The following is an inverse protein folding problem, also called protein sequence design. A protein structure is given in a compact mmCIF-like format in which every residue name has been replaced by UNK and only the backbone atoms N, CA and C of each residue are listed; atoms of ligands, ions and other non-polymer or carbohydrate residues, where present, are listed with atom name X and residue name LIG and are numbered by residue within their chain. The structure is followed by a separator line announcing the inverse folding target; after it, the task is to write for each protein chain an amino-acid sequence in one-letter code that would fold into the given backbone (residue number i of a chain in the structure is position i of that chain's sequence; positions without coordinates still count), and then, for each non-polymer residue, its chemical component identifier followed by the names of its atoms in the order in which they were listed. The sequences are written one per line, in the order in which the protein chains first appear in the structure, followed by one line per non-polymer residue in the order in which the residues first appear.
data_IF_757757278583
#
_entry.id   IF_757757278583
#
_cell.length_a   1.000
_cell.length_b   1.000
_cell.length_c   1.000
_cell.angle_alpha   90.00
_cell.angle_beta   90.00
_cell.angle_gamma   90.00
#
_symmetry.space_group_name_H-M   'P 1'
#
loop_
_entity.id
_entity.type
_entity.pdbx_description
1 polymer ?
#
# COMPACT_ATOMS: atom_id res chain seq x y z
N UNK A 1 -10.58 -3.76 -18.89
CA UNK A 1 -9.36 -2.88 -18.07
C UNK A 1 -8.29 -3.57 -17.41
N UNK A 2 -7.03 -3.14 -17.76
CA UNK A 2 -6.21 -3.82 -16.91
C UNK A 2 -5.81 -3.03 -15.82
N UNK A 3 -6.41 -3.86 -14.59
CA UNK A 3 -5.68 -3.43 -13.00
C UNK A 3 -4.58 -3.39 -13.03
N UNK A 4 -4.06 -2.51 -12.68
CA UNK A 4 -2.54 -2.08 -12.29
C UNK A 4 -2.77 -2.52 -10.36
N UNK A 5 -1.92 -2.98 -10.12
CA UNK A 5 -1.35 -3.53 -8.21
C UNK A 5 -0.16 -3.14 -8.43
N UNK A 6 -0.30 -2.26 -7.49
CA UNK A 6 0.68 -1.59 -6.88
C UNK A 6 1.30 -1.87 -5.27
N UNK A 7 2.41 -3.24 -4.92
CA UNK A 7 2.35 -2.92 -3.77
C UNK A 7 3.88 -1.88 -2.90
N UNK A 8 3.21 -1.72 -1.61
CA UNK A 8 4.15 -0.42 -0.71
C UNK A 8 4.74 -0.84 -0.21
N UNK A 9 6.35 -1.17 0.13
CA UNK A 9 6.65 -1.62 0.81
C UNK A 9 7.95 -1.02 1.46
N UNK A 10 8.45 -1.10 2.43
CA UNK A 10 9.76 -0.34 3.11
C UNK A 10 10.56 -1.82 3.59
N UNK A 11 11.88 -1.99 3.40
CA UNK A 11 12.56 -3.06 3.45
C UNK A 11 13.62 -2.52 5.09
N UNK A 12 12.89 -2.93 6.10
CA UNK A 12 13.87 -2.97 7.15
C UNK A 12 14.68 -3.96 6.96
N UNK A 13 16.05 -4.06 6.72
CA UNK A 13 17.50 -5.10 6.70
C UNK A 13 18.48 -4.21 5.66
N UNK A 14 18.61 -3.28 5.05
CA UNK A 14 19.35 -2.84 4.69
C UNK A 14 20.60 -2.54 5.68
N UNK A 15 21.42 -3.37 6.72
CA UNK A 15 22.53 -2.96 7.10
C UNK A 15 23.20 -2.17 6.11
N UNK A 16 23.85 -0.95 6.09
CA UNK A 16 25.01 -0.16 5.50
C UNK A 16 26.42 -1.01 6.16
N UNK A 17 26.93 -1.35 5.65
CA UNK A 17 28.65 -1.34 6.65
C UNK A 17 28.79 -0.12 7.17
N UNK A 18 29.30 -0.23 8.33
CA UNK A 18 29.57 1.35 8.44
C UNK A 18 31.11 1.43 8.30
N UNK A 19 31.11 2.13 7.17
CA UNK A 19 32.18 3.10 6.96
C UNK A 19 32.17 4.27 7.04
N UNK A 20 33.07 4.42 8.33
CA UNK A 20 33.75 5.90 8.34
C UNK A 20 33.30 6.85 7.55
N UNK A 21 32.64 7.76 8.53
CA UNK A 21 32.40 8.81 8.50
C UNK A 21 32.02 9.78 9.71
N UNK A 22 33.48 10.16 10.65
CA UNK A 22 33.19 10.83 12.14
C UNK A 22 32.67 12.04 11.49
N UNK A 23 31.73 12.20 12.57
CA UNK A 23 31.14 13.66 12.84
C UNK A 23 30.06 13.90 11.84
N UNK A 24 28.92 13.42 11.93
CA UNK A 24 27.60 13.85 12.01
C UNK A 24 26.45 13.10 12.54
N UNK A 25 25.79 13.67 13.82
CA UNK A 25 25.18 13.71 14.58
C UNK A 25 23.51 12.13 14.23
N UNK A 26 23.85 11.17 14.33
CA UNK A 26 22.25 10.77 13.96
C UNK A 26 20.77 11.18 13.78
N UNK A 27 20.66 11.71 12.82
CA UNK A 27 19.02 12.10 12.88
C UNK A 27 18.64 10.73 11.91
N UNK A 28 17.95 9.81 12.86
CA UNK A 28 16.49 9.10 12.76
C UNK A 28 15.99 9.61 11.67
N UNK A 29 16.04 9.04 10.08
CA UNK A 29 15.20 8.78 9.10
C UNK A 29 14.35 8.11 9.77
N UNK A 30 13.45 8.48 10.03
CA UNK A 30 11.65 8.58 10.50
C UNK A 30 11.06 8.27 9.08
N UNK A 31 11.04 7.43 8.24
CA UNK A 31 10.46 6.80 6.94
C UNK A 31 9.34 7.92 6.53
N UNK A 32 9.10 8.48 5.64
CA UNK A 32 7.49 8.94 4.91
C UNK A 32 7.02 7.83 5.28
N UNK A 33 5.31 7.73 5.90
CA UNK A 33 4.84 6.22 6.04
C UNK A 33 4.83 5.66 5.34
N UNK A 34 4.58 4.55 4.85
CA UNK A 34 3.95 3.34 3.90
C UNK A 34 2.90 3.28 3.47
N UNK A 35 2.06 3.36 4.94
CA UNK A 35 0.63 3.51 5.13
C UNK A 35 -0.08 5.50 4.53
N UNK A 36 0.73 6.22 4.91
CA UNK A 36 0.51 7.72 4.74
C UNK A 36 1.04 7.79 3.08
N UNK A 37 1.60 7.01 2.20
CA UNK A 37 2.29 7.25 1.11
C UNK A 37 0.86 6.29 0.62
N UNK A 38 0.46 5.35 0.49
CA UNK A 38 -0.55 4.47 0.08
C UNK A 38 -1.74 4.65 0.38
N UNK A 39 -2.13 5.65 1.31
CA UNK A 39 -3.63 6.53 1.18
C UNK A 39 -3.73 7.70 0.51
N UNK A 40 -2.63 8.13 0.46
CA UNK A 40 -2.52 9.74 0.08
C UNK A 40 -2.36 9.44 -1.56
N UNK A 41 -1.49 8.56 -2.20
CA UNK A 41 -1.72 8.46 -3.97
C UNK A 41 -2.71 7.73 -3.82
N UNK A 42 -3.57 6.75 -3.51
CA UNK A 42 -4.95 6.09 -3.66
C UNK A 42 -5.63 7.53 -3.36
N UNK A 43 -5.90 8.34 -2.70
CA UNK A 43 -7.09 9.63 -3.29
C UNK A 43 -6.80 10.34 -4.12
N UNK A 44 -5.20 10.51 -4.18
CA UNK A 44 -4.78 11.61 -5.66
C UNK A 44 -5.14 10.95 -6.67
N UNK A 45 -5.24 9.58 -6.51
CA UNK A 45 -5.81 8.88 -7.99
C UNK A 45 -7.34 8.69 -7.87
N UNK A 46 -8.04 8.46 -6.80
CA UNK A 46 -9.34 8.68 -6.79
C UNK A 46 -9.57 10.31 -7.34
N UNK A 47 -9.04 11.65 -7.28
CA UNK A 47 -9.27 12.50 -7.52
C UNK A 47 -9.11 12.98 -8.83
N UNK A 48 -7.90 11.83 -9.47
CA UNK A 48 -7.97 12.28 -10.62
C UNK A 48 -8.63 11.22 -11.36
N UNK A 49 -9.89 10.86 -11.14
CA UNK A 49 -10.62 10.15 -11.97
C UNK A 49 -11.00 8.44 -11.84
N UNK A 50 -10.05 7.95 -11.13
CA UNK A 50 -9.69 6.50 -11.12
C UNK A 50 -10.04 5.68 -10.20
N UNK A 51 -10.91 4.48 -10.58
CA UNK A 51 -11.34 3.51 -9.59
C UNK A 51 -10.15 2.86 -8.74
N UNK A 52 -10.20 3.08 -7.14
CA UNK A 52 -8.89 2.73 -6.95
C UNK A 52 -9.53 2.07 -5.21
N UNK A 53 -8.93 0.94 -5.03
CA UNK A 53 -9.40 0.12 -3.97
C UNK A 53 -7.45 -0.21 -3.34
N UNK A 54 -7.53 -0.02 -1.84
CA UNK A 54 -6.49 -0.05 -0.93
C UNK A 54 -6.59 -1.27 -0.04
N UNK A 55 -5.43 -2.04 0.21
CA UNK A 55 -5.62 -3.11 1.11
C UNK A 55 -4.23 -2.66 1.90
N UNK A 56 -5.17 -2.79 3.01
CA UNK A 56 -4.13 -3.07 4.49
C UNK A 56 -4.03 -4.25 4.45
N UNK A 57 -2.46 -3.99 4.61
CA UNK A 57 -1.90 -5.64 5.08
C UNK A 57 -0.99 -5.82 5.51
N UNK A 58 -1.05 -4.60 6.82
CA UNK A 58 -0.47 -4.92 8.29
C UNK A 58 -1.77 -5.29 9.31
N UNK A 59 -1.44 -6.42 9.64
CA UNK A 59 -1.99 -6.31 10.89
C UNK A 59 -2.11 -5.44 12.10
N UNK A 60 -1.46 -4.66 12.09
CA UNK A 60 -1.50 -3.41 13.44
C UNK A 60 -2.94 -2.28 12.63
N UNK A 61 -3.69 -2.65 11.20
CA UNK A 61 -4.38 -1.61 10.28
C UNK A 61 -4.13 -0.57 10.09
N UNK A 62 -2.95 0.10 10.20
CA UNK A 62 -2.68 1.45 10.70
C UNK A 62 -3.20 2.55 9.16
N UNK A 63 -3.34 1.27 7.74
CA UNK A 63 -4.24 2.18 6.43
C UNK A 63 -5.45 2.03 7.05
N UNK A 64 -6.44 1.24 7.52
CA UNK A 64 -7.66 1.30 8.13
C UNK A 64 -8.25 2.08 8.92
N UNK A 65 -6.97 2.24 10.61
CA UNK A 65 -7.30 3.36 11.19
C UNK A 65 -6.95 4.63 10.70
N UNK A 66 -6.14 5.20 9.67
CA UNK A 66 -6.06 6.60 8.77
C UNK A 66 -7.49 7.12 7.71
N UNK A 67 -8.30 6.04 7.29
CA UNK A 67 -9.32 5.91 6.60
C UNK A 67 -10.47 5.82 7.02
N UNK A 68 -10.35 6.04 8.67
CA UNK A 68 -11.65 6.60 9.33
C UNK A 68 -12.52 5.44 10.25
N UNK A 69 -11.44 4.15 10.08
CA UNK A 69 -11.94 2.80 10.69
C UNK A 69 -11.22 3.03 12.06
N UNK A 70 -11.49 3.34 12.98
CA UNK A 70 -10.76 3.30 14.56
C UNK A 70 -10.43 1.96 15.36
N UNK A 71 -11.30 1.58 15.17
CA UNK A 71 -11.79 -0.05 15.69
C UNK A 71 -11.83 -1.44 14.91
N UNK A 72 -10.68 -1.90 13.99
CA UNK A 72 -10.70 -2.29 12.52
C UNK A 72 -11.41 -3.95 13.38
N UNK A 73 -10.84 -4.10 14.36
CA UNK A 73 -11.31 -6.08 15.28
C UNK A 73 -12.51 -5.68 15.43
N UNK A 74 -13.68 -4.73 15.16
CA UNK A 74 -14.93 -4.58 15.04
C UNK A 74 -15.83 -4.52 14.09
N UNK A 75 -14.80 -4.22 13.06
CA UNK A 75 -15.68 -4.95 11.05
C UNK A 75 -15.90 -5.92 11.25
N UNK A 76 -16.77 -6.61 10.43
CA UNK A 76 -17.56 -7.48 10.28
C UNK A 76 -16.85 -8.43 9.46
N UNK A 77 -15.94 -7.87 8.66
CA UNK A 77 -15.23 -8.60 7.72
C UNK A 77 -13.83 -7.92 7.16
N UNK A 78 -12.71 -8.40 7.38
CA UNK A 78 -11.28 -7.75 7.11
C UNK A 78 -10.58 -8.67 6.21
N UNK A 79 -9.46 -8.24 5.69
CA UNK A 79 -8.43 -8.86 4.75
C UNK A 79 -8.25 -10.96 4.99
N UNK A 80 -8.35 -10.65 6.64
CA UNK A 80 -8.01 -11.91 7.24
C UNK A 80 -9.16 -13.00 6.64
N UNK A 81 -10.52 -12.54 7.09
CA UNK A 81 -11.39 -13.05 6.76
C UNK A 81 -11.68 -13.69 5.20
N UNK A 82 -11.41 -12.96 4.09
CA UNK A 82 -10.80 -13.02 3.03
C UNK A 82 -10.00 -13.96 2.68
N UNK A 83 -8.81 -14.03 3.16
CA UNK A 83 -7.64 -14.94 2.84
C UNK A 83 -7.73 -16.16 3.62
N UNK A 84 -8.57 -16.53 5.51
CA UNK A 84 -8.72 -17.62 5.16
C UNK A 84 -9.87 -18.19 4.61
N UNK A 85 -10.48 -17.49 4.19
CA UNK A 85 -11.89 -18.25 3.11
C UNK A 85 -11.19 -18.77 1.99
N UNK A 86 -9.98 -18.07 0.82
CA UNK A 86 -9.28 -18.44 -0.26
C UNK A 86 -8.39 -20.04 0.43
N UNK A 87 -7.63 -20.01 1.77
CA UNK A 87 -6.92 -21.34 2.60
C UNK A 87 -8.11 -22.23 2.93
N UNK A 88 -9.30 -22.29 3.04
CA UNK A 88 -10.63 -23.48 3.49
C UNK A 88 -11.05 -22.96 2.47
N UNK A 89 -11.08 -22.89 1.10
CA UNK A 89 -11.27 -23.22 -0.58
C UNK A 89 -13.11 -23.08 -0.36
N UNK A 90 -13.39 -21.97 -0.08
CA UNK A 90 -14.73 -20.92 0.27
C UNK A 90 -15.33 -19.99 -0.82
N UNK A 91 -16.61 -20.38 -1.00
CA UNK A 91 -16.69 -19.00 -2.05
C UNK A 91 -16.53 -17.61 -0.90
N UNK A 92 -16.02 -16.63 -2.14
CA UNK A 92 -15.76 -15.11 -1.41
C UNK A 92 -16.50 -14.22 -2.58
N UNK A 93 -17.58 -13.72 -2.01
CA UNK A 93 -18.09 -12.82 -2.57
C UNK A 93 -17.82 -11.61 -3.62
N UNK A 94 -17.72 -11.68 -4.78
CA UNK A 94 -17.13 -10.13 -5.10
C UNK A 94 -17.22 -8.85 -4.48
N UNK A 95 -16.30 -8.18 -3.48
CA UNK A 95 -16.78 -7.24 -3.13
C UNK A 95 -16.96 -6.92 -1.53
N UNK A 96 -17.25 -8.30 -1.22
CA UNK A 96 -17.43 -8.63 0.50
C UNK A 96 -16.44 -7.95 1.15
N UNK A 97 -16.55 -7.02 2.34
CA UNK A 97 -15.81 -6.86 2.86
C UNK A 97 -15.16 -5.52 2.68
N UNK A 98 -15.46 -5.02 1.33
CA UNK A 98 -14.99 -3.39 0.76
C UNK A 98 -15.59 -2.46 1.26
N UNK A 99 -14.84 -1.74 2.27
CA UNK A 99 -15.28 -0.20 2.67
C UNK A 99 -15.47 1.24 1.70
N UNK A 100 -16.47 1.73 1.86
CA UNK A 100 -16.04 3.26 0.98
C UNK A 100 -15.90 4.17 1.91
N UNK A 101 -14.59 4.92 1.07
CA UNK A 101 -14.47 5.87 1.83
C UNK A 101 -15.14 7.56 0.95
N UNK A 102 -15.36 9.01 1.78
CA UNK A 102 -15.66 9.80 1.28
C UNK A 102 -14.84 10.22 0.51
N UNK A 103 -13.22 10.29 0.50
CA UNK A 103 -12.74 10.67 -0.80
C UNK A 103 -12.21 9.90 -1.77
N UNK A 104 -13.35 9.35 -2.29
CA UNK A 104 -13.56 8.13 -3.72
C UNK A 104 -12.58 7.00 -3.74
N UNK A 105 -11.90 6.87 -2.51
CA UNK A 105 -11.16 5.24 -2.57
C UNK A 105 -12.39 3.97 -1.73
N UNK A 106 -12.14 3.07 -2.53
CA UNK A 106 -12.55 1.76 -1.32
C UNK A 106 -11.22 1.00 -0.56
N UNK A 107 -11.53 0.37 0.18
CA UNK A 107 -10.58 -0.41 1.42
C UNK A 107 -11.09 -1.39 1.83
N UNK A 108 -10.53 -2.46 1.34
CA UNK A 108 -10.40 -3.72 2.05
C UNK A 108 -9.48 -3.48 3.70
N UNK A 109 -9.99 -3.31 4.55
CA UNK A 109 -9.35 -3.22 5.93
C UNK A 109 -8.44 -4.69 6.40
N UNK A 110 -7.44 -4.15 7.35
CA UNK A 110 -6.66 -5.13 8.48
C UNK A 110 -7.43 -5.09 9.80
N UNK A 111 -7.13 -5.95 10.03
CA UNK A 111 -7.16 -6.65 11.58
C UNK A 111 -6.31 -7.28 12.03
N UNK A 112 -6.36 -7.75 13.20
CA UNK A 112 -5.20 -8.11 14.46
C UNK A 112 -5.06 -10.06 13.71
N UNK A 113 -6.51 -10.43 12.89
CA UNK A 113 -6.74 -11.72 13.06
C UNK A 113 -5.55 -12.20 11.94
N UNK A 114 -5.49 -11.17 10.96
CA UNK A 114 -4.02 -11.78 10.05
C UNK A 114 -2.89 -11.69 10.49
N UNK A 115 -2.57 -11.63 11.53
CA UNK A 115 -1.04 -12.31 12.18
C UNK A 115 -1.50 -14.03 12.41
N UNK A 116 -2.52 -13.98 12.50
CA UNK A 116 -3.06 -15.81 12.78
C UNK A 116 -2.80 -16.13 11.05
N UNK A 117 -3.40 -15.43 10.09
CA UNK A 117 -3.45 -15.93 8.32
C UNK A 117 -1.91 -16.31 8.10
N UNK A 118 -1.27 -15.02 8.86
CA UNK A 118 0.35 -15.22 8.48
C UNK A 118 0.67 -16.25 9.21
N UNK A 119 0.62 -17.18 10.13
CA UNK A 119 1.23 -18.33 10.59
C UNK A 119 0.61 -19.47 9.58
N UNK A 120 -0.57 -19.45 9.63
CA UNK A 120 -1.27 -20.36 8.76
C UNK A 120 -0.77 -20.40 7.02
N UNK A 121 -0.30 -19.64 6.96
CA UNK A 121 0.25 -19.19 5.35
C UNK A 121 1.76 -20.46 5.13
N UNK A 122 2.43 -20.55 6.72
CA UNK A 122 3.69 -20.61 6.48
C UNK A 122 3.51 -22.02 6.29
N UNK A 123 2.22 -23.13 6.38
CA UNK A 123 2.12 -24.71 6.27
C UNK A 123 1.22 -24.78 5.14
N UNK A 124 1.01 -24.02 3.90
CA UNK A 124 -0.03 -23.78 3.37
C UNK A 124 0.24 -24.35 2.00
N UNK A 125 -0.22 -24.77 0.73
CA UNK A 125 0.01 -24.86 -0.81
C UNK A 125 -0.16 -23.71 -1.67
N UNK A 126 0.73 -23.19 -2.19
CA UNK A 126 0.63 -21.96 -2.99
C UNK A 126 0.01 -20.84 -2.28
N UNK A 127 1.13 -20.96 -1.09
CA UNK A 127 1.39 -19.84 0.03
C UNK A 127 1.58 -18.37 -0.25
N UNK A 128 1.94 -18.24 -1.18
CA UNK A 128 2.54 -16.91 -1.85
C UNK A 128 1.75 -15.85 -2.95
N UNK A 129 0.79 -17.03 -3.12
CA UNK A 129 -0.45 -16.47 -4.07
C UNK A 129 -1.76 -16.70 -3.31
N UNK A 130 -1.70 -16.91 -2.40
CA UNK A 130 -3.24 -16.79 -1.21
C UNK A 130 -3.93 -15.16 -1.94
N UNK A 131 -2.91 -14.24 -1.31
CA UNK A 131 -3.78 -12.41 -1.87
C UNK A 131 -3.90 -12.73 -3.42
N UNK A 132 -2.93 -13.05 -4.49
CA UNK A 132 -3.28 -12.97 -5.57
C UNK A 132 -4.88 -13.43 -5.94
N UNK A 133 -5.20 -14.64 -5.61
CA UNK A 133 -6.17 -15.47 -6.12
C UNK A 133 -7.62 -14.42 -5.39
N UNK A 134 -7.53 -13.97 -3.94
CA UNK A 134 -8.45 -12.86 -3.89
C UNK A 134 -8.48 -11.83 -4.89
N UNK A 135 -7.36 -11.22 -5.02
CA UNK A 135 -7.69 -10.34 -5.62
C UNK A 135 -7.81 -10.81 -7.10
N UNK A 136 -7.76 -11.55 -7.65
CA UNK A 136 -8.49 -12.30 -8.91
C UNK A 136 -10.05 -12.09 -8.99
N UNK A 137 -10.47 -12.11 -7.91
CA UNK A 137 -12.13 -12.26 -8.06
C UNK A 137 -12.61 -10.27 -8.35
N UNK A 138 -11.50 -9.85 -7.55
CA UNK A 138 -11.74 -7.89 -7.48
C UNK A 138 -11.10 -7.73 -8.90
N UNK A 139 -10.51 -8.34 -10.45
CA UNK A 139 -10.13 -7.46 -11.37
C UNK A 139 -11.32 -7.21 -12.24
N UNK A 140 -10.61 -6.09 -12.71
CA UNK A 140 -11.23 -5.20 -13.83
C UNK A 140 -12.58 -4.26 -12.93
N UNK A 141 -12.84 -4.72 -11.76
CA UNK A 141 -13.60 -3.33 -10.87
C UNK A 141 -13.13 -2.20 -10.64
N UNK A 142 -11.37 -2.43 -10.39
CA UNK A 142 -10.84 -1.35 -10.00
C UNK A 142 -9.53 -1.61 -11.07
N UNK A 143 -9.03 0.33 -11.58
CA UNK A 143 -7.89 0.22 -12.45
C UNK A 143 -6.82 0.58 -11.80
N UNK A 144 -6.74 0.31 -10.41
CA UNK A 144 -5.56 0.40 -9.37
C UNK A 144 -6.26 -0.11 -8.61
N UNK A 145 -5.29 -1.02 -7.90
CA UNK A 145 -5.40 -2.02 -6.22
C UNK A 145 -3.85 -1.23 -5.63
N UNK A 146 -4.07 -0.46 -4.75
CA UNK A 146 -2.53 -0.51 -3.68
C UNK A 146 -2.07 -1.48 -2.30
N UNK A 147 -1.48 -1.79 -1.77
CA UNK A 147 -1.25 -2.83 -1.17
C UNK A 147 -0.14 -2.33 0.07
N UNK A 148 -1.02 -1.76 1.24
CA UNK A 148 -0.02 -1.03 2.57
C UNK A 148 0.65 -2.12 2.83
N UNK A 149 1.92 -2.88 2.93
CA UNK A 149 2.39 -3.77 3.53
C UNK A 149 3.44 -3.78 4.64
N UNK A 150 3.11 -4.62 5.86
CA UNK A 150 3.76 -4.69 7.23
C UNK A 150 5.25 -4.18 6.74
N UNK A 151 6.29 -3.49 7.42
CA UNK A 151 7.25 -3.46 7.28
C UNK A 151 8.35 -4.75 7.73
N UNK A 152 7.93 -6.00 7.69
CA UNK A 152 8.61 -6.71 8.08
C UNK A 152 8.35 -7.92 6.58
N UNK A 153 9.59 -8.35 6.48
CA UNK A 153 9.39 -9.50 4.92
C UNK A 153 8.92 -10.71 5.69
N UNK A 154 7.39 -11.03 5.90
CA UNK A 154 6.93 -12.24 6.23
C UNK A 154 6.28 -12.46 5.35
N UNK A 155 5.07 -13.73 5.39
CA UNK A 155 4.34 -13.96 4.09
C UNK A 155 3.46 -13.09 3.74
N UNK A 156 2.73 -12.12 4.75
CA UNK A 156 2.11 -11.17 3.83
C UNK A 156 2.59 -10.27 3.01
N UNK A 157 3.97 -9.73 3.22
CA UNK A 157 4.54 -9.46 2.03
C UNK A 157 4.83 -9.78 1.18
N UNK A 158 5.39 -11.21 1.45
CA UNK A 158 5.41 -12.38 0.13
C UNK A 158 4.19 -12.54 -0.58
N UNK A 159 3.39 -12.37 -0.14
CA UNK A 159 2.03 -12.72 -0.61
C UNK A 159 1.49 -11.16 -1.51
N UNK A 160 1.79 -9.72 -1.04
CA UNK A 160 1.67 -8.93 -1.60
C UNK A 160 2.73 -8.63 -2.49
N UNK A 161 3.62 -8.90 -2.64
CA UNK A 161 5.16 -8.93 -3.93
C UNK A 161 4.42 -9.80 -4.59
N UNK A 162 4.27 -11.03 -4.21
CA UNK A 162 3.63 -11.73 -5.12
C UNK A 162 2.12 -11.13 -6.36
N UNK A 163 1.20 -10.89 -5.45
CA UNK A 163 0.50 -10.46 -6.37
C UNK A 163 0.16 -9.25 -6.71
N UNK A 164 1.82 -8.29 -6.74
CA UNK A 164 1.41 -6.82 -7.16
C UNK A 164 2.46 -6.80 -8.63
N UNK A 165 2.06 -5.92 -9.31
CA UNK A 165 2.50 -5.72 -11.00
C UNK A 165 3.97 -4.69 -10.90
N UNK A 166 3.74 -3.96 -9.86
CA UNK A 166 4.42 -3.09 -9.36
C UNK A 166 5.17 -3.05 -7.93
N UNK A 167 6.38 -3.04 -7.68
CA UNK A 167 6.72 -2.41 -6.10
C UNK A 167 6.59 -0.42 -6.23
N UNK A 168 6.22 -0.01 -5.57
CA UNK A 168 6.71 1.18 -5.10
C UNK A 168 7.69 1.22 -4.00
N UNK A 169 8.51 1.77 -3.49
CA UNK A 169 9.68 1.87 -2.49
C UNK A 169 9.34 3.11 -2.25
N UNK A 170 9.23 3.18 -0.32
CA UNK A 170 9.39 4.41 -0.04
C UNK A 170 10.49 4.63 0.25
N UNK A 171 11.62 5.55 -0.20
CA UNK A 171 12.69 6.30 -0.23
C UNK A 171 13.89 5.68 0.21
N UNK A 172 14.06 4.52 1.11
CA UNK A 172 15.16 4.02 1.73
C UNK A 172 15.94 2.97 1.37
N UNK A 173 15.39 2.50 0.07
CA UNK A 173 16.25 1.33 -1.37
C UNK A 173 16.35 2.20 -2.13
N UNK A 174 16.83 3.13 -3.07
CA UNK A 174 16.98 3.74 -4.04
C UNK A 174 18.69 3.76 -3.87
N UNK A 175 19.23 3.82 -2.87
CA UNK A 175 20.71 3.09 -2.74
C UNK A 175 21.02 1.90 -2.91
N UNK A 176 20.08 1.07 -2.74
CA UNK A 176 20.83 -0.31 -2.08
C UNK A 176 19.99 -1.28 -3.66
N UNK A 177 19.28 -0.67 -4.35
CA UNK A 177 18.84 -1.93 -5.39
C UNK A 177 18.98 -0.98 -6.82
N UNK A 178 20.02 -0.74 -7.34
CA UNK A 178 20.33 -0.14 -8.38
C UNK A 178 19.84 -0.67 -9.70
N UNK A 179 19.56 -0.04 -10.77
CA UNK A 179 19.07 -0.40 -12.51
C UNK A 179 17.66 -1.42 -12.35
N UNK A 180 17.99 -2.83 -11.74
CA UNK A 180 16.72 -3.84 -11.63
C UNK A 180 15.55 -3.53 -11.28
N UNK A 181 15.13 -2.89 -10.88
CA UNK A 181 13.61 -2.06 -10.11
C UNK A 181 13.06 -0.90 -10.61
N UNK A 182 12.04 -0.82 -11.35
CA UNK A 182 11.34 0.53 -12.03
C UNK A 182 10.66 1.31 -10.68
N UNK A 183 11.78 2.08 -9.73
CA UNK A 183 11.57 2.77 -8.67
C UNK A 183 11.03 4.23 -8.99
N UNK A 184 9.84 4.89 -8.25
CA UNK A 184 9.41 5.99 -8.59
C UNK A 184 10.46 6.83 -8.01
N UNK A 185 10.43 8.11 -9.31
CA UNK A 185 11.32 9.08 -8.62
C UNK A 185 10.86 10.24 -7.68
N UNK A 186 9.70 10.67 -7.23
CA UNK A 186 8.99 11.83 -6.60
C UNK A 186 9.51 11.34 -4.85
N UNK A 187 9.95 12.30 -4.55
CA UNK A 187 9.98 12.09 -2.83
C UNK A 187 8.89 13.24 -2.14
N UNK A 188 8.55 12.23 -1.14
CA UNK A 188 7.32 13.14 -0.74
C UNK A 188 8.07 13.86 0.43
N UNK A 189 8.28 15.18 0.75
CA UNK A 189 8.91 16.05 2.26
C UNK A 189 8.11 15.56 3.09
N UNK A 190 9.19 15.07 4.01
CA UNK A 190 8.69 14.73 5.63
C UNK A 190 8.01 15.92 6.15
N UNK A 191 7.01 15.88 7.17
CA UNK A 191 6.13 16.69 7.86
C UNK A 191 6.52 16.32 9.49
N UNK A 192 6.41 16.50 10.31
CA UNK A 192 5.24 15.91 11.33
C UNK A 192 3.94 16.47 11.52
N UNK A 193 3.47 16.98 11.20
CA UNK A 193 2.06 17.15 10.95
C UNK A 193 1.04 15.73 9.94
N UNK A 194 2.23 15.46 8.83
CA UNK A 194 1.61 14.38 8.17
C UNK A 194 0.78 12.97 9.33
N UNK A 195 1.90 13.00 10.28
CA UNK A 195 1.81 12.02 11.43
C UNK A 195 0.29 12.38 12.54
N UNK A 196 0.26 13.62 12.38
CA UNK A 196 -0.91 13.50 13.51
C UNK A 196 -2.15 13.47 12.75
N UNK A 197 -2.18 13.69 11.41
CA UNK A 197 -3.17 13.90 10.41
C UNK A 197 -3.90 12.31 10.10
N UNK A 198 -2.69 11.30 10.36
CA UNK A 198 -3.30 9.80 10.28
C UNK A 198 -4.57 9.71 11.66
N UNK A 199 -4.73 10.59 12.71
CA UNK A 199 -5.28 10.30 13.54
C UNK A 199 -7.07 10.59 13.34
N UNK A 200 -6.73 11.51 12.69
CA UNK A 200 -8.61 12.42 11.92
C UNK A 200 -9.39 11.61 11.03
N UNK A 201 -8.80 10.25 10.20
CA UNK A 201 -9.23 9.95 9.55
C UNK A 201 -9.84 10.35 8.17
N UNK A 202 -8.80 11.70 8.02
CA UNK A 202 -8.73 12.25 6.88
C UNK A 202 -7.32 12.42 6.12
N UNK A 203 -7.68 13.05 4.85
CA UNK A 203 -6.09 12.63 4.04
C UNK A 203 -5.61 13.87 4.01
N UNK A 204 -4.18 14.08 3.74
CA UNK A 204 -3.35 15.14 3.60
C UNK A 204 -4.18 16.62 2.51
N UNK A 205 -4.91 16.04 1.47
CA UNK A 205 -5.52 16.57 0.50
C UNK A 205 -7.15 17.63 1.05
N UNK A 206 -7.49 16.39 2.18
CA UNK A 206 -9.21 16.85 3.11
C UNK A 206 -8.75 18.06 3.82
N UNK A 207 -7.16 17.92 5.25
CA UNK A 207 -6.94 18.66 5.86
C UNK A 207 -5.70 19.96 5.21
N UNK A 208 -4.98 19.56 4.35
CA UNK A 208 -3.86 21.28 4.11
C UNK A 208 -3.27 20.62 2.45
N UNK A 209 -4.92 21.00 1.39
CA UNK A 209 -4.56 21.13 -0.17
C UNK A 209 -3.54 22.17 -0.15
N UNK A 210 -3.11 23.10 0.26
CA UNK A 210 -2.29 23.72 -0.03
C UNK A 210 -0.90 23.35 0.44
N UNK A 211 -0.45 22.27 1.31
CA UNK A 211 0.67 22.17 1.68
C UNK A 211 1.32 21.17 0.79
N UNK A 212 2.71 21.38 1.07
CA UNK A 212 4.36 21.02 0.60
C UNK A 212 3.71 19.38 0.53
N UNK A 213 3.50 18.50 1.69
CA UNK A 213 2.67 17.62 1.70
C UNK A 213 1.95 16.99 0.34
N UNK A 214 0.88 17.51 0.49
CA UNK A 214 -0.41 17.31 -0.59
C UNK A 214 0.45 17.43 -1.84
N UNK A 215 1.43 18.56 -2.41
CA UNK A 215 2.04 18.58 -3.59
C UNK A 215 2.73 17.45 -4.11
N UNK A 216 3.63 17.12 -3.17
CA UNK A 216 4.16 16.42 -3.16
C UNK A 216 3.08 14.36 -3.74
N UNK A 217 2.51 14.55 -2.79
CA UNK A 217 1.33 13.42 -3.52
C UNK A 217 0.42 13.63 -4.82
N UNK A 218 0.79 15.05 -4.73
CA UNK A 218 -0.11 15.86 -6.44
C UNK A 218 1.16 15.09 -7.36
N UNK A 219 2.40 15.39 -7.14
CA UNK A 219 3.20 14.90 -8.19
C UNK A 219 3.48 13.82 -8.55
N UNK A 220 3.56 12.73 -6.79
CA UNK A 220 3.47 11.31 -7.29
C UNK A 220 2.52 10.70 -8.31
N UNK A 221 1.13 11.21 -7.87
CA UNK A 221 0.14 10.92 -8.50
C UNK A 221 0.40 11.11 -9.96
N UNK A 222 0.72 12.20 -10.29
CA UNK A 222 1.25 13.10 -11.79
C UNK A 222 1.95 11.42 -12.73
N UNK A 223 3.32 10.96 -11.48
CA UNK A 223 4.53 10.68 -12.22
C UNK A 223 3.86 9.26 -12.59
N UNK A 224 2.71 8.97 -11.43
CA UNK A 224 2.13 7.21 -11.93
C UNK A 224 1.29 7.48 -13.12
N UNK A 225 0.70 8.50 -12.97
CA UNK A 225 -0.99 8.29 -14.50
C UNK A 225 0.30 8.80 -15.88
N UNK A 226 1.57 9.18 -15.86
CA UNK A 226 2.24 9.58 -16.75
C UNK A 226 2.85 8.35 -17.30
N UNK A 227 3.16 7.42 -16.82
CA UNK A 227 3.95 6.50 -16.27
C UNK A 227 2.70 5.22 -17.33
N UNK A 228 1.42 5.39 -16.99
CA UNK A 228 0.47 4.90 -17.07
C UNK A 228 -0.15 4.95 -18.88
N UNK A 229 0.00 6.11 -19.14
CA UNK A 229 -0.10 6.60 -20.29
C UNK A 229 0.89 6.31 -21.25
N UNK A 230 2.28 6.00 -21.11
CA UNK A 230 3.41 6.08 -21.88
C UNK A 230 3.49 4.03 -21.79
N UNK A 231 3.09 3.68 -21.17
CA UNK A 231 2.56 2.29 -21.43
C UNK A 231 1.46 1.97 -22.79
N UNK A 232 0.18 2.86 -22.21
CA UNK A 232 -0.60 2.29 -23.71
C UNK A 232 0.11 2.81 -24.60
N UNK A 233 0.36 4.15 -24.76
CA UNK A 233 0.82 4.18 -26.18
C UNK A 233 2.35 3.01 -26.78
N UNK A 234 3.07 2.63 -25.57
CA UNK A 234 3.84 1.56 -25.97
C UNK A 234 3.32 0.14 -26.09
N UNK A 235 2.09 -0.20 -26.16
CA UNK A 235 1.32 -1.22 -26.26
C UNK A 235 0.14 -0.77 -27.62
N UNK A 236 0.35 -0.21 -27.95
CA UNK A 236 -0.91 0.35 -29.45
C UNK A 236 0.26 0.70 -30.58
N UNK A 237 1.45 0.69 -30.16
CA UNK A 237 2.91 0.40 -31.40
C UNK A 237 3.43 -0.46 -31.44
#
# INVERSE_FOLDING_TARGET
MNTQMIAIANQKGCYVPVAHVRHRLEREWRSIGKTTTCANLGIGLAQAGKKVLLIDGDPQGSLTISLGNPQPDKLSFTLSDAMGKILMDQPIRPGEGILHHAEGVDLMPADIQLSGIEVSLVNSMSRETILRQYLGTLKGQYSHILIDCQPSLGMLTVNALAAANRIMIAALLRDTYGSKIKVFGTEIPHSVRAKEISAEGKSIFAHDPGGKVAEGCRNLTKEVLKLEKQREKRRLN
#
